data_IF_054527383955
#
_entry.id   IF_054527383955
#
_cell.length_a   1.000
_cell.length_b   1.000
_cell.length_c   1.000
_cell.angle_alpha   90.00
_cell.angle_beta   90.00
_cell.angle_gamma   90.00
#
_symmetry.space_group_name_H-M   'P 1'
#
loop_
_entity.id
_entity.type
_entity.pdbx_description
1 polymer ?
#
# COMPACT_ATOMS: atom_id res chain seq x y z
N UNK A 1 13.30 -19.43 -8.19
CA UNK A 1 12.52 -19.54 -7.17
C UNK A 1 11.00 -18.50 -8.39
N UNK A 2 10.33 -18.26 -8.07
CA UNK A 2 9.05 -17.93 -8.60
C UNK A 2 8.71 -16.46 -8.26
N UNK A 3 8.61 -15.22 -8.84
CA UNK A 3 8.36 -14.28 -8.31
C UNK A 3 6.81 -13.41 -9.28
N UNK A 4 5.75 -12.83 -9.05
CA UNK A 4 4.96 -12.47 -9.34
C UNK A 4 5.18 -10.70 -8.72
N UNK A 5 5.50 -10.28 -9.95
CA UNK A 5 5.17 -8.97 -9.94
C UNK A 5 4.06 -7.82 -10.21
N UNK A 6 3.16 -7.40 -9.48
CA UNK A 6 1.81 -6.35 -9.49
C UNK A 6 2.26 -5.12 -9.62
N UNK A 7 2.23 -4.28 -10.27
CA UNK A 7 1.85 -2.77 -10.88
C UNK A 7 1.57 -2.28 -11.76
N UNK A 8 1.24 -1.73 -12.08
CA UNK A 8 0.32 -0.77 -13.34
C UNK A 8 1.35 0.27 -14.20
N UNK A 9 2.75 -0.05 -13.32
CA UNK A 9 3.77 1.05 -14.08
C UNK A 9 4.46 0.25 -14.78
N UNK A 10 4.77 0.23 -16.09
CA UNK A 10 6.07 -0.74 -16.27
C UNK A 10 7.54 -0.10 -16.07
N UNK A 11 7.64 0.82 -15.55
CA UNK A 11 8.95 1.19 -15.29
C UNK A 11 9.58 0.72 -13.97
N UNK A 12 8.64 0.63 -13.12
CA UNK A 12 8.64 0.25 -11.81
C UNK A 12 9.16 -1.32 -12.13
N UNK A 13 7.68 -2.09 -12.30
CA UNK A 13 8.07 -3.37 -12.90
C UNK A 13 9.98 -3.86 -13.59
N UNK A 14 9.71 -2.92 -14.65
CA UNK A 14 11.58 -3.33 -15.31
C UNK A 14 12.51 -3.16 -13.76
N UNK A 15 12.39 -2.22 -13.00
CA UNK A 15 13.31 -2.27 -11.84
C UNK A 15 13.41 -3.02 -11.04
N UNK A 16 12.32 -3.38 -11.03
CA UNK A 16 12.13 -4.60 -9.83
C UNK A 16 12.67 -5.76 -10.42
N UNK A 17 12.30 -6.15 -11.80
CA UNK A 17 12.68 -7.35 -12.31
C UNK A 17 14.28 -7.47 -12.52
N UNK A 18 14.84 -6.34 -12.42
CA UNK A 18 16.22 -6.61 -12.71
C UNK A 18 16.89 -6.85 -11.41
N UNK A 19 16.61 -5.76 -10.00
CA UNK A 19 16.95 -5.39 -9.39
C UNK A 19 17.07 -7.06 -8.37
N UNK A 20 15.52 -8.11 -8.99
CA UNK A 20 15.57 -9.13 -8.31
C UNK A 20 16.53 -10.25 -8.74
N UNK A 21 16.20 -9.78 -10.50
CA UNK A 21 17.67 -11.30 -11.19
C UNK A 21 18.80 -11.08 -10.08
N UNK A 22 19.19 -9.74 -10.36
CA UNK A 22 20.49 -9.42 -9.66
C UNK A 22 20.86 -10.08 -8.08
N UNK A 23 19.77 -10.17 -7.54
CA UNK A 23 20.16 -11.28 -6.22
C UNK A 23 19.62 -12.25 -6.12
N UNK A 24 19.04 -12.69 -6.75
CA UNK A 24 18.24 -14.23 -6.53
C UNK A 24 17.88 -14.88 -7.92
N UNK A 25 18.13 -16.42 -7.91
CA UNK A 25 17.74 -17.44 -9.18
C UNK A 25 16.22 -17.34 -9.00
N UNK A 26 15.97 -16.37 -9.76
CA UNK A 26 14.33 -15.99 -10.07
C UNK A 26 13.94 -16.50 -11.09
N UNK A 27 12.47 -17.16 -11.42
CA UNK A 27 11.59 -17.20 -12.74
C UNK A 27 10.82 -15.92 -12.38
N UNK A 28 10.88 -15.23 -13.16
CA UNK A 28 9.71 -13.96 -12.76
C UNK A 28 8.46 -13.46 -13.90
N UNK A 29 7.85 -13.18 -13.59
CA UNK A 29 6.18 -13.16 -14.20
C UNK A 29 5.21 -11.56 -13.64
N UNK A 30 4.89 -10.70 -14.27
CA UNK A 30 4.51 -9.70 -14.65
C UNK A 30 3.35 -9.44 -14.76
N UNK A 31 2.42 -8.84 -14.04
CA UNK A 31 0.66 -8.04 -14.32
C UNK A 31 0.73 -7.00 -13.67
N UNK A 32 0.24 -5.76 -14.96
CA UNK A 32 -0.10 -4.57 -14.40
C UNK A 32 -1.48 -4.75 -13.84
N UNK A 33 -2.59 -5.91 -13.93
CA UNK A 33 -3.60 -5.47 -13.39
C UNK A 33 -4.41 -6.51 -12.21
N UNK A 34 -4.88 -6.17 -11.51
CA UNK A 34 -5.76 -7.21 -11.12
C UNK A 34 -6.20 -8.28 -11.43
N UNK A 35 -6.89 -8.51 -12.19
CA UNK A 35 -7.28 -9.38 -13.65
C UNK A 35 -6.18 -10.48 -13.88
N UNK A 36 -5.18 -9.68 -14.54
CA UNK A 36 -4.02 -9.97 -15.03
C UNK A 36 -3.10 -11.11 -13.88
N UNK A 37 -3.14 -10.49 -12.75
CA UNK A 37 -1.76 -10.67 -11.41
C UNK A 37 -3.01 -12.42 -11.34
N UNK A 38 -4.24 -11.94 -10.56
CA UNK A 38 -5.03 -13.26 -9.65
C UNK A 38 -5.01 -14.58 -11.09
N UNK A 39 -5.04 -13.92 -12.73
CA UNK A 39 -4.77 -15.03 -13.45
C UNK A 39 -3.45 -15.54 -13.70
N UNK A 40 -2.51 -15.10 -13.67
CA UNK A 40 -1.01 -14.89 -13.61
C UNK A 40 -0.62 -15.50 -11.96
N UNK A 41 -1.40 -15.55 -10.96
CA UNK A 41 -1.23 -16.14 -10.09
C UNK A 41 -1.85 -17.66 -9.96
N UNK A 42 -2.90 -17.85 -10.85
CA UNK A 42 -3.85 -19.47 -10.46
C UNK A 42 -2.84 -20.12 -11.82
N UNK A 43 -2.04 -19.59 -12.75
CA UNK A 43 -1.37 -20.66 -13.32
C UNK A 43 -0.51 -20.88 -13.32
N UNK A 44 0.84 -20.19 -12.69
CA UNK A 44 1.61 -20.35 -12.31
C UNK A 44 2.74 -20.53 -10.95
N UNK A 45 1.22 -19.98 -10.04
CA UNK A 45 1.47 -20.42 -8.55
C UNK A 45 3.19 -19.84 -7.92
N UNK A 46 3.21 -18.71 -7.98
CA UNK A 46 4.39 -18.36 -7.91
C UNK A 46 4.69 -18.62 -6.19
N UNK A 47 6.10 -18.21 -5.66
CA UNK A 47 6.20 -18.33 -4.33
C UNK A 47 6.43 -17.39 -3.85
N UNK A 48 6.43 -16.07 -4.06
CA UNK A 48 6.19 -15.05 -4.16
C UNK A 48 5.02 -13.69 -4.99
N UNK A 49 4.54 -12.89 -4.07
CA UNK A 49 3.86 -11.96 -4.80
C UNK A 49 4.77 -10.41 -4.23
N UNK A 50 4.97 -9.94 -5.40
CA UNK A 50 5.28 -8.12 -5.10
C UNK A 50 3.89 -7.77 -5.08
N UNK A 51 3.53 -6.53 -4.50
CA UNK A 51 2.08 -6.05 -4.71
C UNK A 51 1.43 -4.30 -4.77
N UNK A 52 1.62 -4.16 -5.47
CA UNK A 52 1.18 -2.45 -5.38
C UNK A 52 0.01 -2.25 -4.55
N UNK A 53 -0.10 -1.33 -3.79
CA UNK A 53 -1.62 -0.91 -3.15
C UNK A 53 -2.14 0.23 -4.34
N UNK A 54 -1.66 0.70 -5.11
CA UNK A 54 -2.13 1.96 -5.73
C UNK A 54 -2.42 1.11 -7.60
N UNK A 55 -2.88 0.07 -7.89
CA UNK A 55 -3.50 -0.31 -8.49
C UNK A 55 -4.65 0.65 -9.13
N UNK A 56 -4.79 0.68 -10.71
CA UNK A 56 -6.05 1.00 -11.37
C UNK A 56 -7.37 0.25 -11.02
N UNK A 57 -8.31 -0.03 -11.10
CA UNK A 57 -9.66 -0.48 -10.77
C UNK A 57 -9.96 -0.85 -9.23
N UNK A 58 -10.10 -2.24 -8.95
CA UNK A 58 -10.69 -2.15 -7.63
C UNK A 58 -9.65 -2.01 -6.55
N UNK A 59 -8.16 -1.87 -7.41
CA UNK A 59 -7.01 -1.26 -6.27
C UNK A 59 -6.22 -2.88 -5.81
N UNK A 60 -5.12 -3.23 -5.36
CA UNK A 60 -4.41 -3.88 -4.41
C UNK A 60 -4.52 -4.15 -3.27
N UNK A 61 -5.19 -3.50 -2.56
CA UNK A 61 -5.96 -3.94 -1.16
C UNK A 61 -6.90 -5.09 -1.58
N UNK A 62 -7.90 -4.74 -2.21
CA UNK A 62 -8.79 -5.49 -3.03
C UNK A 62 -8.24 -7.48 -3.59
N UNK A 63 -7.65 -6.55 -4.43
CA UNK A 63 -6.47 -8.04 -4.76
C UNK A 63 -6.03 -9.27 -4.16
N UNK A 64 -5.89 -8.61 -2.71
CA UNK A 64 -4.94 -9.46 -1.30
C UNK A 64 -5.92 -9.84 -1.15
N UNK A 65 -7.26 -9.36 -0.64
CA UNK A 65 -8.34 -10.40 -0.15
C UNK A 65 -8.93 -10.87 -0.54
N UNK A 66 -9.17 -10.65 -2.12
CA UNK A 66 -9.49 -12.07 -3.45
C UNK A 66 -8.61 -13.17 -3.24
N UNK A 67 -7.29 -13.14 -3.54
CA UNK A 67 -6.23 -13.70 -3.15
C UNK A 67 -6.22 -14.82 -1.91
N UNK A 68 -5.91 -13.54 -0.59
CA UNK A 68 -6.17 -14.52 1.01
C UNK A 68 -7.54 -15.73 0.51
N UNK A 69 -8.45 -15.35 0.35
CA UNK A 69 -9.69 -15.96 0.31
C UNK A 69 -9.37 -17.14 -0.23
N UNK A 70 -8.97 -17.49 -1.62
CA UNK A 70 -8.72 -18.08 -2.85
C UNK A 70 -7.43 -18.99 -2.38
N UNK A 71 -6.40 -18.59 -1.65
CA UNK A 71 -5.25 -18.96 -1.06
C UNK A 71 -4.83 -18.61 0.08
N UNK A 72 -5.18 -18.91 1.18
CA UNK A 72 -4.84 -18.34 2.32
C UNK A 72 -2.89 -18.35 2.81
N UNK A 73 -2.33 -19.16 2.09
CA UNK A 73 -0.98 -19.36 1.98
C UNK A 73 -0.24 -18.84 1.08
N UNK A 74 -0.94 -17.82 0.32
CA UNK A 74 -0.13 -16.98 -0.74
C UNK A 74 0.98 -16.33 0.18
N UNK A 75 2.09 -15.82 -0.73
CA UNK A 75 3.00 -14.86 0.61
C UNK A 75 2.91 -13.72 -0.58
N UNK A 76 2.23 -12.88 0.14
CA UNK A 76 2.29 -11.36 -0.61
C UNK A 76 2.86 -9.79 -0.39
N UNK A 77 4.18 -9.78 -0.47
CA UNK A 77 4.74 -8.55 -0.14
C UNK A 77 4.02 -7.46 -0.91
N UNK A 78 3.59 -6.47 0.53
CA UNK A 78 3.23 -5.05 -0.46
C UNK A 78 3.93 -4.23 -0.14
N UNK A 79 4.79 -3.39 -1.77
CA UNK A 79 5.41 -2.87 -2.24
C UNK A 79 4.29 -1.84 -2.31
N UNK A 80 4.87 -0.40 -1.81
CA UNK A 80 3.87 0.75 -1.80
C UNK A 80 4.55 2.33 -1.52
N UNK A 81 3.89 2.98 -2.20
CA UNK A 81 4.38 4.51 -1.96
C UNK A 81 3.89 5.16 -0.47
N UNK A 82 2.83 4.44 -0.38
CA UNK A 82 2.05 5.04 1.33
C UNK A 82 3.53 4.19 2.69
N UNK A 83 3.83 5.14 3.60
CA UNK A 83 4.40 4.98 4.55
C UNK A 83 3.69 4.99 6.28
N UNK A 84 2.25 5.12 6.09
CA UNK A 84 1.48 5.57 7.29
C UNK A 84 1.14 3.92 7.75
N UNK A 85 1.66 3.85 8.99
CA UNK A 85 1.03 2.94 9.97
C UNK A 85 0.03 1.95 9.39
N UNK A 86 -1.32 3.09 9.27
CA UNK A 86 -2.34 2.21 8.97
C UNK A 86 -2.45 1.55 7.73
N UNK A 87 -1.54 1.93 6.99
CA UNK A 87 -1.96 0.93 5.64
C UNK A 87 -0.81 -0.66 5.43
N UNK A 88 0.10 -0.32 6.16
CA UNK A 88 0.90 -1.99 6.60
C UNK A 88 -0.20 -2.75 7.52
N UNK A 89 -0.99 -2.05 8.82
CA UNK A 89 -2.00 -2.78 9.41
C UNK A 89 -3.29 -3.40 8.74
N UNK A 90 -3.30 -2.61 7.68
CA UNK A 90 -4.65 -2.97 7.06
C UNK A 90 -4.18 -4.40 5.80
N UNK A 91 -3.14 -4.01 5.42
CA UNK A 91 -2.16 -4.80 4.28
C UNK A 91 -2.10 -5.90 5.24
N UNK A 92 -1.70 -6.00 6.19
CA UNK A 92 -1.13 -7.65 6.97
C UNK A 92 -2.63 -8.26 7.52
N UNK A 93 -3.45 -7.02 8.52
CA UNK A 93 -4.73 -7.99 8.13
C UNK A 93 -5.58 -8.56 7.18
N UNK A 94 -5.33 -7.84 6.08
CA UNK A 94 -5.90 -8.46 4.61
C UNK A 94 -5.48 -9.77 4.34
N UNK A 95 -4.40 -9.97 4.90
CA UNK A 95 -3.21 -11.44 4.30
C UNK A 95 -2.41 -10.89 3.71
N UNK A 96 -1.96 -9.88 3.98
CA UNK A 96 -0.12 -9.46 3.73
C UNK A 96 0.98 -10.68 4.77
N UNK A 97 2.19 -10.71 3.82
CA UNK A 97 2.94 -11.51 4.67
C UNK A 97 4.53 -10.52 4.77
N UNK A 98 4.23 -9.65 3.68
CA UNK A 98 5.26 -8.19 3.79
C UNK A 98 4.69 -6.99 3.30
N UNK A 99 5.54 -5.89 4.04
CA UNK A 99 5.00 -4.42 3.39
C UNK A 99 6.65 -3.91 3.38
N UNK A 100 6.63 -3.11 2.37
CA UNK A 100 7.81 -2.62 2.33
C UNK A 100 7.61 -1.12 1.43
N UNK A 101 7.80 -0.15 1.91
CA UNK A 101 7.80 1.23 1.46
C UNK A 101 8.76 1.18 -0.03
N UNK A 102 8.07 2.30 -1.22
CA UNK A 102 8.33 2.95 -1.92
C UNK A 102 10.16 3.59 -1.91
N UNK A 103 9.96 3.97 -0.83
CA UNK A 103 11.43 4.74 -0.41
C UNK A 103 12.13 4.53 0.75
N UNK A 104 11.85 2.61 1.31
CA UNK A 104 12.59 2.45 1.87
C UNK A 104 13.97 2.05 1.17
N UNK A 105 15.11 1.87 1.61
CA UNK A 105 16.68 1.50 1.48
C UNK A 105 16.04 -0.10 0.71
N UNK A 106 17.10 -0.16 -0.97
CA UNK A 106 16.66 -1.58 -1.78
C UNK A 106 16.63 -2.80 -0.41
N UNK A 107 17.88 -2.70 0.04
CA UNK A 107 18.19 -3.81 1.20
C UNK A 107 16.65 -4.40 1.96
N UNK A 108 15.71 -3.25 2.21
CA UNK A 108 14.41 -3.83 2.82
C UNK A 108 13.56 -4.83 2.03
N UNK A 109 13.59 -4.46 0.45
CA UNK A 109 12.96 -5.15 -0.04
C UNK A 109 13.88 -6.69 -0.36
N UNK A 110 15.05 -6.91 -0.44
CA UNK A 110 15.34 -7.93 -0.51
C UNK A 110 15.58 -8.61 0.64
N UNK A 111 15.47 -8.20 1.80
CA UNK A 111 15.21 -8.76 3.28
C UNK A 111 13.51 -9.60 2.79
N UNK A 112 13.08 -8.60 2.70
CA UNK A 112 11.51 -9.21 2.57
C UNK A 112 11.36 -10.06 2.14
N UNK A 113 11.79 -10.64 0.68
CA UNK A 113 11.65 -11.21 -0.10
C UNK A 113 12.07 -12.76 0.63
N UNK A 114 13.57 -12.21 0.77
CA UNK A 114 14.27 -13.66 1.96
C UNK A 114 13.17 -14.10 3.16
N UNK A 115 12.67 -13.73 3.68
CA UNK A 115 11.84 -13.57 4.95
C UNK A 115 10.39 -14.31 4.74
N UNK A 116 9.92 -13.98 3.25
CA UNK A 116 8.22 -14.05 3.43
C UNK A 116 9.12 -15.35 2.27
N UNK A 117 9.62 -15.85 1.79
CA UNK A 117 9.94 -16.94 0.84
C UNK A 117 10.19 -17.89 1.58
N UNK A 118 10.99 -18.25 2.71
CA UNK A 118 11.16 -19.07 4.03
C UNK A 118 9.46 -19.26 4.89
N UNK A 119 8.24 -18.52 4.57
CA UNK A 119 7.61 -18.40 5.25
C UNK A 119 6.96 -17.55 6.64
N UNK A 120 8.04 -16.02 7.22
CA UNK A 120 8.28 -15.84 7.86
C UNK A 120 7.23 -14.29 7.13
N UNK A 121 7.03 -13.18 8.28
CA UNK A 121 6.53 -11.99 8.23
C UNK A 121 7.71 -10.96 7.78
N UNK A 122 7.68 -9.95 7.44
CA UNK A 122 8.41 -8.74 7.06
C UNK A 122 7.82 -7.56 7.14
N UNK A 123 8.30 -6.27 7.89
CA UNK A 123 8.13 -4.86 7.62
C UNK A 123 8.97 -4.68 7.55
N UNK A 124 9.54 -3.30 6.91
CA UNK A 124 10.20 -2.82 6.85
C UNK A 124 10.71 -1.69 8.01
N UNK A 125 11.91 -1.51 8.75
CA UNK A 125 12.07 -1.37 9.72
C UNK A 125 11.58 0.37 10.01
N UNK A 126 11.71 1.22 9.58
CA UNK A 126 11.35 2.53 9.62
C UNK A 126 9.41 2.41 10.32
N UNK A 127 9.05 1.77 9.39
CA UNK A 127 7.40 1.28 9.46
C UNK A 127 7.22 0.42 10.44
N UNK A 128 7.97 -0.53 10.82
CA UNK A 128 7.53 -1.30 12.42
C UNK A 128 7.70 -0.61 13.43
N UNK A 129 8.75 0.18 13.85
CA UNK A 129 8.93 1.36 14.62
C UNK A 129 7.49 2.10 14.83
N UNK A 130 7.27 2.69 13.66
CA UNK A 130 6.12 3.48 14.44
C UNK A 130 4.95 2.70 14.13
N UNK A 131 4.42 1.64 13.82
CA UNK A 131 3.21 0.64 13.70
C UNK A 131 3.69 0.30 15.83
N UNK A 132 4.97 0.01 15.87
CA UNK A 132 5.09 -0.31 17.80
C UNK A 132 4.62 0.96 18.26
N UNK A 133 4.90 2.36 18.16
CA UNK A 133 4.47 3.23 18.95
C UNK A 133 3.15 4.10 18.52
N UNK A 134 2.63 3.68 17.57
CA UNK A 134 1.35 4.26 17.48
C UNK A 134 0.37 3.43 18.42
N UNK A 135 0.90 1.61 18.09
CA UNK A 135 0.15 1.10 19.21
C UNK A 135 -0.15 1.79 20.88
N UNK A 136 1.16 2.23 21.35
CA UNK A 136 0.80 2.24 22.81
C UNK A 136 -0.20 3.75 23.00
N UNK A 137 -0.90 4.42 21.90
CA UNK A 137 -1.35 5.47 21.70
C UNK A 137 -2.92 4.97 21.08
N UNK A 138 -3.66 4.64 21.92
CA UNK A 138 -5.41 4.48 21.72
C UNK A 138 -6.08 5.52 20.73
N UNK A 139 -5.77 6.64 20.40
CA UNK A 139 -6.25 7.51 19.46
C UNK A 139 -5.68 7.79 18.45
N UNK A 140 -5.18 6.84 17.38
CA UNK A 140 -4.86 7.28 15.76
C UNK A 140 -5.86 7.81 15.43
N UNK A 141 -6.17 9.34 15.26
CA UNK A 141 -7.46 8.99 14.36
C UNK A 141 -7.45 8.76 13.02
N UNK A 142 -6.42 8.01 12.04
CA UNK A 142 -6.55 7.09 11.02
C UNK A 142 -7.03 6.31 10.64
N UNK A 143 -6.96 5.70 11.80
CA UNK A 143 -7.22 4.34 11.67
C UNK A 143 -9.34 4.07 11.35
N UNK A 144 -9.93 5.83 12.02
CA UNK A 144 -11.32 5.99 11.60
C UNK A 144 -11.86 6.14 10.28
N UNK A 145 -10.33 6.56 9.69
CA UNK A 145 -10.69 6.79 8.20
C UNK A 145 -10.30 5.52 7.02
N UNK A 146 -10.99 5.27 5.91
CA UNK A 146 -10.72 4.33 5.02
C UNK A 146 -9.34 5.09 4.25
N UNK A 147 -8.52 3.97 3.45
CA UNK A 147 -7.34 4.35 2.92
C UNK A 147 -7.51 5.59 2.00
N UNK A 148 -8.56 5.84 1.13
CA UNK A 148 -8.60 6.82 0.06
C UNK A 148 -8.93 7.88 0.95
N UNK A 149 -9.84 7.98 2.50
CA UNK A 149 -9.34 9.29 2.73
C UNK A 149 -8.27 9.61 3.54
N UNK A 150 -7.53 8.50 3.94
CA UNK A 150 -6.08 8.52 4.53
C UNK A 150 -5.07 9.44 3.27
N UNK A 151 -4.97 8.80 2.11
CA UNK A 151 -4.70 9.28 1.20
C UNK A 151 -5.05 10.70 0.76
N UNK A 152 -6.13 11.34 0.58
CA UNK A 152 -7.07 12.59 0.19
C UNK A 152 -6.20 13.96 1.31
N UNK A 153 -6.35 12.98 2.61
CA UNK A 153 -5.85 13.98 3.86
C UNK A 153 -4.67 14.03 3.95
N UNK A 154 -3.56 13.45 3.59
CA UNK A 154 -2.25 13.36 3.10
C UNK A 154 -1.62 14.26 2.29
N UNK A 155 -2.61 14.53 1.15
CA UNK A 155 -2.43 15.12 -0.52
C UNK A 155 -2.68 16.67 0.12
N UNK A 156 -4.01 16.77 1.41
CA UNK A 156 -4.37 17.81 1.75
C UNK A 156 -3.32 18.45 2.19
N UNK A 157 -2.30 17.52 3.61
CA UNK A 157 -1.73 18.01 4.44
C UNK A 157 -0.23 18.82 3.57
N UNK A 158 0.07 17.78 2.61
CA UNK A 158 1.10 18.28 1.24
C UNK A 158 0.53 19.86 0.75
N UNK A 159 -0.40 20.60 1.30
CA UNK A 159 -0.59 22.02 0.72
C UNK A 159 -1.68 21.27 -0.56
N UNK A 160 -1.56 20.89 -1.26
CA UNK A 160 -2.84 19.80 -2.37
C UNK A 160 -3.81 20.99 -2.43
N UNK A 161 -4.20 21.38 -3.52
CA UNK A 161 -5.96 21.88 -3.72
C UNK A 161 -6.61 20.81 -3.89
N UNK A 162 -7.88 20.26 -3.58
CA UNK A 162 -8.92 19.95 -3.56
C UNK A 162 -9.06 19.39 -5.57
N UNK A 163 -8.84 20.44 -6.36
CA UNK A 163 -8.74 20.54 -7.77
C UNK A 163 -7.38 19.68 -8.30
N UNK A 164 -5.89 19.98 -7.44
CA UNK A 164 -5.00 18.77 -7.68
C UNK A 164 -5.08 17.98 -7.31
N UNK A 165 -5.60 17.63 -6.08
CA UNK A 165 -6.22 16.23 -5.61
C UNK A 165 -6.64 15.26 -6.88
N UNK A 166 -7.93 15.63 -7.07
CA UNK A 166 -9.06 15.43 -8.37
C UNK A 166 -8.29 14.85 -9.59
N UNK A 167 -7.36 16.05 -10.09
CA UNK A 167 -6.62 15.50 -11.44
C UNK A 167 -5.72 14.42 -11.13
N UNK A 168 -4.94 14.99 -9.88
CA UNK A 168 -3.51 13.82 -9.45
C UNK A 168 -4.60 12.58 -9.49
N UNK A 169 -5.18 12.04 -9.13
CA UNK A 169 -6.08 10.85 -8.27
C UNK A 169 -6.97 10.45 -9.44
N UNK A 170 -7.29 11.24 -10.85
CA UNK A 170 -8.15 11.07 -12.02
C UNK A 170 -9.68 10.62 -11.43
N UNK A 171 -10.03 11.45 -10.32
CA UNK A 171 -11.62 11.36 -10.22
C UNK A 171 -12.01 12.51 -9.71
N UNK A 172 -13.34 12.95 -9.62
CA UNK A 172 -14.24 13.93 -10.08
C UNK A 172 -13.90 15.61 -8.77
N UNK A 173 -13.96 16.21 -9.06
CA UNK A 173 -13.74 17.40 -7.50
C UNK A 173 -15.05 16.92 -6.74
N UNK A 174 -15.94 16.52 -7.29
CA UNK A 174 -17.08 16.49 -6.01
C UNK A 174 -17.03 15.27 -5.32
N UNK A 175 -16.61 14.47 -6.10
CA UNK A 175 -16.09 13.19 -4.98
C UNK A 175 -15.08 13.47 -3.97
N UNK A 176 -14.04 13.94 -4.24
CA UNK A 176 -12.79 14.89 -3.41
C UNK A 176 -13.31 15.65 -2.43
N UNK A 177 -14.50 16.45 -2.95
CA UNK A 177 -15.46 17.20 -1.87
C UNK A 177 -16.30 16.71 -0.92
N UNK A 178 -16.93 15.36 -1.50
CA UNK A 178 -18.05 14.74 -0.77
C UNK A 178 -16.66 14.03 -0.15
N UNK A 179 -15.77 13.10 -0.09
CA UNK A 179 -14.79 12.05 0.75
C UNK A 179 -14.52 13.79 2.32
N UNK A 180 -14.21 14.52 1.89
CA UNK A 180 -13.75 15.63 2.90
C UNK A 180 -14.80 15.84 3.69
N UNK A 181 -15.84 16.11 3.04
CA UNK A 181 -17.21 16.12 4.23
C UNK A 181 -17.36 15.36 5.22
N UNK A 182 -17.28 13.68 4.36
CA UNK A 182 -17.32 12.83 5.27
C UNK A 182 -16.09 12.22 6.48
N UNK A 183 -14.70 12.69 5.69
CA UNK A 183 -13.63 12.76 6.95
C UNK A 183 -14.03 13.80 8.22
N UNK A 184 -14.61 15.10 7.77
CA UNK A 184 -15.05 15.99 9.22
C UNK A 184 -15.97 15.60 10.01
N UNK A 185 -16.69 14.89 9.35
CA UNK A 185 -17.95 14.30 9.89
C UNK A 185 -17.12 12.84 11.36
N UNK A 186 -16.22 11.96 10.16
CA UNK A 186 -15.29 10.97 11.18
C UNK A 186 -14.56 11.65 12.40
N UNK A 187 -13.63 12.36 12.11
CA UNK A 187 -12.94 13.51 12.20
C UNK A 187 -12.99 14.91 14.09
N UNK A 188 -14.46 14.57 13.52
CA UNK A 188 -15.32 15.70 14.60
C UNK A 188 -14.51 16.94 14.28
N UNK A 189 -14.05 17.73 13.32
CA UNK A 189 -14.18 18.64 12.84
C UNK A 189 -15.06 19.36 11.61
N UNK A 190 -15.00 20.48 11.79
CA UNK A 190 -15.82 21.59 10.86
C UNK A 190 -15.64 21.74 9.55
N UNK A 191 -13.82 22.75 9.26
CA UNK A 191 -13.46 23.28 8.31
C UNK A 191 -12.04 22.40 7.69
N UNK A 192 -11.94 22.94 6.45
CA UNK A 192 -11.20 21.61 5.88
C UNK A 192 -9.66 22.30 6.09
N UNK A 193 -9.10 23.71 6.83
CA UNK A 193 -8.20 23.90 7.54
C UNK A 193 -8.01 23.12 8.77
N UNK A 194 -8.81 22.41 9.93
CA UNK A 194 -9.04 21.19 10.62
C UNK A 194 -8.24 20.27 10.10
N UNK A 195 -9.01 19.76 9.01
CA UNK A 195 -8.15 18.76 8.22
C UNK A 195 -6.59 18.47 7.74
N UNK A 196 -6.54 19.80 7.44
CA UNK A 196 -4.97 20.00 6.70
C UNK A 196 -4.35 20.24 8.05
N UNK A 197 -4.62 20.84 9.34
CA UNK A 197 -3.64 20.68 10.65
C UNK A 197 -3.75 19.51 11.15
N UNK A 198 -4.48 18.75 10.90
CA UNK A 198 -4.92 16.90 11.69
C UNK A 198 -3.88 16.41 10.72
N UNK A 199 -3.56 16.64 9.30
CA UNK A 199 -3.01 15.91 8.50
C UNK A 199 -1.28 16.03 8.95
N UNK A 200 -1.56 17.56 9.18
CA UNK A 200 0.36 18.27 9.31
C UNK A 200 0.62 17.26 11.04
N UNK A 201 -0.10 17.29 11.96
CA UNK A 201 0.02 17.16 12.98
C UNK A 201 0.18 14.60 12.95
N UNK A 202 -0.14 14.63 12.51
CA UNK A 202 -0.55 12.63 12.62
C UNK A 202 0.12 12.35 11.38
N UNK A 203 0.48 12.85 10.17
CA UNK A 203 1.05 12.27 9.05
C UNK A 203 2.38 12.69 8.75
N UNK A 204 2.81 13.19 9.77
CA UNK A 204 4.84 13.67 10.23
C UNK A 204 5.24 12.59 8.63
N UNK A 205 5.91 13.78 7.95
CA UNK A 205 6.68 13.55 6.83
C UNK A 205 7.98 12.34 7.04
#
# INVERSE_FOLDING_TARGET
MKILIVDDHGVVREGLSRLLSAHFDVELSEAPSVDSALETYKRERPNVVILDLNLEGPGGLEMLRRLHISDNQAKVIIFSMHHEPVYAVRALRAGARGYVSKSAPVEELLMAVRTVASGGQYVDRDLASRIATSHASNEDPLQVLSLREVEILRLLGQGKSMTAISEGLGIAYKTVANICTQMKVKLGVDRTADLIRLAVETLKP
#
